data_IF_678458914175
#
_entry.id   IF_678458914175
#
_cell.length_a   1.000
_cell.length_b   1.000
_cell.length_c   1.000
_cell.angle_alpha   90.00
_cell.angle_beta   90.00
_cell.angle_gamma   90.00
#
_symmetry.space_group_name_H-M   'P 1'
#
loop_
_entity.id
_entity.type
_entity.pdbx_description
1 polymer ?
#
# COMPACT_ATOMS: atom_id res chain seq x y z
N UNK A 1 -8.33 -34.63 -5.69
CA UNK A 1 -8.53 -33.22 -5.42
C UNK A 1 -9.79 -33.15 -4.46
N UNK A 2 -9.27 -32.55 -3.39
CA UNK A 2 -10.45 -32.57 -2.24
C UNK A 2 -11.51 -31.46 -2.06
N UNK A 3 -12.92 -32.33 -1.71
CA UNK A 3 -14.11 -31.98 -1.98
C UNK A 3 -13.73 -30.38 -1.65
N UNK A 4 -13.28 -29.44 -0.60
CA UNK A 4 -12.89 -28.37 -0.49
C UNK A 4 -12.11 -27.92 -1.41
N UNK A 5 -11.54 -28.07 -2.30
CA UNK A 5 -10.96 -27.77 -3.37
C UNK A 5 -11.93 -27.15 -4.24
N UNK A 6 -12.61 -27.60 -5.02
CA UNK A 6 -13.76 -27.90 -5.62
C UNK A 6 -14.76 -26.89 -5.42
N UNK A 7 -15.60 -26.53 -4.20
CA UNK A 7 -15.71 -25.43 -3.60
C UNK A 7 -15.25 -24.14 -4.03
N UNK A 8 -14.08 -24.32 -3.66
CA UNK A 8 -13.22 -23.20 -3.71
C UNK A 8 -13.26 -22.60 -5.09
N UNK A 9 -12.84 -23.64 -6.21
CA UNK A 9 -12.66 -23.37 -7.68
C UNK A 9 -14.13 -22.73 -8.21
N UNK A 10 -15.38 -23.29 -7.32
CA UNK A 10 -16.58 -22.92 -7.96
C UNK A 10 -17.12 -21.91 -7.58
N UNK A 11 -16.92 -21.19 -6.34
CA UNK A 11 -17.01 -19.83 -5.72
C UNK A 11 -15.70 -19.18 -6.75
N UNK A 12 -14.79 -19.62 -7.22
CA UNK A 12 -13.87 -18.58 -8.29
C UNK A 12 -14.37 -17.98 -9.89
N UNK A 13 -15.33 -19.54 -10.30
CA UNK A 13 -15.87 -19.69 -11.40
C UNK A 13 -16.87 -18.86 -11.40
N UNK A 14 -17.54 -18.85 -10.14
CA UNK A 14 -19.11 -17.61 -10.24
C UNK A 14 -18.80 -16.45 -10.42
N UNK A 15 -17.55 -16.00 -8.92
CA UNK A 15 -16.93 -14.66 -9.39
C UNK A 15 -15.96 -13.61 -9.95
N UNK A 16 -15.97 -14.54 -11.57
CA UNK A 16 -14.99 -13.88 -12.57
C UNK A 16 -13.83 -13.52 -11.83
N UNK A 17 -13.39 -14.15 -11.18
CA UNK A 17 -12.03 -13.58 -9.95
C UNK A 17 -10.89 -13.42 -10.90
N UNK A 18 -9.73 -12.28 -11.25
CA UNK A 18 -9.01 -12.08 -11.70
C UNK A 18 -7.89 -12.76 -11.71
N UNK A 19 -6.45 -12.37 -11.86
CA UNK A 19 -5.14 -13.35 -12.13
C UNK A 19 -4.98 -12.73 -10.92
N UNK A 20 -5.30 -11.98 -10.28
CA UNK A 20 -4.94 -11.29 -8.85
C UNK A 20 -5.40 -12.55 -7.45
N UNK A 21 -6.75 -13.16 -7.74
CA UNK A 21 -7.36 -14.23 -6.64
C UNK A 21 -6.34 -15.20 -7.01
N UNK A 22 -5.69 -15.44 -7.89
CA UNK A 22 -4.94 -16.97 -8.27
C UNK A 22 -3.60 -16.46 -7.27
N UNK A 23 -2.91 -16.24 -6.81
CA UNK A 23 -2.07 -15.65 -6.20
C UNK A 23 -2.75 -15.83 -4.90
N UNK A 24 -3.76 -15.19 -4.38
CA UNK A 24 -4.24 -15.61 -2.96
C UNK A 24 -4.52 -16.84 -2.56
N UNK A 25 -4.90 -17.99 -4.17
CA UNK A 25 -5.22 -19.08 -3.87
C UNK A 25 -3.97 -19.71 -3.74
N UNK A 26 -2.69 -19.54 -4.50
CA UNK A 26 -1.68 -20.08 -4.36
C UNK A 26 -1.16 -19.76 -3.12
N UNK A 27 -1.12 -18.67 -2.32
CA UNK A 27 -0.75 -18.58 -1.19
C UNK A 27 -1.64 -19.49 0.32
N UNK A 28 -3.37 -19.84 -0.22
CA UNK A 28 -3.89 -20.42 1.14
C UNK A 28 -3.20 -21.90 0.50
N UNK A 29 -2.97 -22.21 -0.69
CA UNK A 29 -2.49 -23.68 -1.32
C UNK A 29 -1.07 -24.24 -0.30
N UNK A 30 -0.03 -22.70 -0.14
CA UNK A 30 1.25 -23.41 0.33
C UNK A 30 0.92 -23.32 1.72
N UNK A 31 -0.06 -22.71 2.84
CA UNK A 31 -0.01 -22.41 3.83
C UNK A 31 -1.09 -23.74 4.57
N UNK A 32 -1.78 -24.29 3.61
CA UNK A 32 -2.47 -25.52 3.88
C UNK A 32 -2.12 -27.06 3.97
N UNK A 33 -0.67 -27.04 3.87
CA UNK A 33 0.32 -28.15 3.66
C UNK A 33 0.90 -29.01 4.91
N UNK A 34 1.05 -27.57 5.50
CA UNK A 34 1.54 -28.20 6.98
C UNK A 34 0.64 -28.70 7.94
N UNK A 35 -0.77 -28.24 7.94
CA UNK A 35 -1.34 -28.34 8.98
C UNK A 35 -1.32 -27.57 10.48
N UNK A 36 -0.81 -26.40 10.23
CA UNK A 36 -0.80 -25.26 11.50
C UNK A 36 -1.40 -23.95 11.64
N UNK A 37 -2.59 -23.89 10.37
CA UNK A 37 -3.32 -23.09 10.55
C UNK A 37 -4.60 -23.46 10.63
N UNK A 38 -5.48 -22.89 11.45
CA UNK A 38 -6.94 -23.22 11.67
C UNK A 38 -7.28 -22.07 10.24
N UNK A 39 -8.59 -22.82 9.75
CA UNK A 39 -9.22 -21.80 8.74
C UNK A 39 -9.60 -20.89 9.20
N UNK A 40 -8.40 -19.37 8.63
CA UNK A 40 -9.24 -17.79 8.91
C UNK A 40 -10.38 -18.06 8.09
N UNK A 41 -11.93 -18.09 8.74
CA UNK A 41 -12.98 -17.82 8.10
C UNK A 41 -12.28 -16.58 7.62
N UNK A 42 -12.23 -16.14 5.95
CA UNK A 42 -12.00 -15.11 5.48
C UNK A 42 -13.77 -14.95 4.84
N UNK A 43 -14.27 -13.69 6.03
CA UNK A 43 -15.48 -13.20 6.23
C UNK A 43 -15.31 -12.12 4.71
N UNK A 44 -15.79 -12.44 3.59
CA UNK A 44 -16.16 -12.22 2.40
C UNK A 44 -16.72 -10.89 2.54
N UNK A 45 -17.79 -11.22 3.31
CA UNK A 45 -19.19 -9.33 3.74
C UNK A 45 -17.63 -8.19 4.50
N UNK A 46 -16.48 -8.50 4.92
CA UNK A 46 -15.58 -7.44 5.24
C UNK A 46 -14.18 -6.94 4.28
N UNK A 47 -14.65 -7.46 3.43
CA UNK A 47 -13.93 -6.79 2.14
C UNK A 47 -14.09 -5.72 1.66
N UNK A 48 -15.34 -5.24 1.79
CA UNK A 48 -16.01 -3.68 1.19
C UNK A 48 -15.60 -2.96 2.53
N UNK A 49 -14.87 -3.25 3.73
CA UNK A 49 -14.57 -2.20 5.07
C UNK A 49 -13.10 -2.04 4.76
N UNK A 50 -12.52 -2.64 4.01
CA UNK A 50 -11.19 -1.93 3.67
C UNK A 50 -10.88 -1.29 1.96
N UNK A 51 -12.16 -1.28 1.65
CA UNK A 51 -11.66 -0.51 0.13
C UNK A 51 -12.21 0.98 0.28
N UNK A 52 -10.90 1.40 -1.01
CA UNK A 52 -10.75 2.76 -0.36
C UNK A 52 -11.78 3.35 -1.63
N UNK A 53 -12.41 4.75 -0.82
CA UNK A 53 -13.42 5.64 -1.69
C UNK A 53 -12.14 6.33 -2.47
N UNK A 54 -12.44 6.61 -4.07
CA UNK A 54 -11.67 7.38 -4.90
C UNK A 54 -12.05 8.84 -4.79
N UNK A 55 -10.86 9.99 -4.07
CA UNK A 55 -11.45 11.14 -3.80
C UNK A 55 -11.16 11.37 -5.33
N UNK A 56 -11.61 12.47 -5.99
CA UNK A 56 -11.28 13.27 -7.42
C UNK A 56 -10.61 15.03 -6.48
N UNK A 57 -9.57 14.96 -6.66
CA UNK A 57 -9.02 16.26 -6.04
C UNK A 57 -9.18 17.33 -7.44
N UNK A 58 -9.60 16.73 -8.76
CA UNK A 58 -9.27 17.68 -10.00
C UNK A 58 -8.04 17.77 -10.12
N UNK A 59 -7.36 17.16 -10.04
CA UNK A 59 -6.05 17.04 -10.72
C UNK A 59 -5.54 16.83 -12.07
N UNK A 60 -5.05 17.38 -12.60
CA UNK A 60 -4.62 17.67 -14.63
C UNK A 60 -4.96 16.57 -14.94
N UNK A 61 -4.16 15.47 -14.63
CA UNK A 61 -4.02 14.13 -15.06
C UNK A 61 -5.26 13.35 -15.04
N UNK A 62 -6.05 13.38 -14.28
CA UNK A 62 -7.80 12.85 -13.99
C UNK A 62 -6.88 12.17 -13.17
N UNK A 63 -6.12 12.07 -12.23
CA UNK A 63 -5.78 10.85 -11.03
C UNK A 63 -6.56 11.16 -9.85
N UNK A 64 -7.37 10.39 -9.63
CA UNK A 64 -8.00 10.25 -7.91
C UNK A 64 -7.12 9.14 -7.57
N UNK A 65 -6.96 10.04 -5.91
CA UNK A 65 -6.74 9.45 -4.72
C UNK A 65 -7.83 8.53 -3.97
N UNK A 66 -6.91 7.24 -3.11
CA UNK A 66 -7.75 6.47 -1.97
C UNK A 66 -7.73 7.49 -0.74
N UNK A 67 -9.32 7.46 -0.06
CA UNK A 67 -9.27 8.21 1.05
C UNK A 67 -8.54 7.62 1.86
N UNK A 68 -7.89 6.30 2.29
CA UNK A 68 -7.13 5.27 3.38
C UNK A 68 -6.19 4.81 2.33
N UNK A 69 -5.14 4.52 3.58
CA UNK A 69 -4.06 3.44 3.34
C UNK A 69 -4.35 2.17 2.83
N UNK A 70 -3.44 1.77 1.66
CA UNK A 70 -4.05 -0.05 1.78
C UNK A 70 -3.79 -1.02 3.18
N UNK A 71 -5.02 -1.93 3.20
CA UNK A 71 -5.28 -2.24 4.40
C UNK A 71 -5.35 -1.49 5.77
N UNK A 72 -6.06 -0.10 5.55
CA UNK A 72 -6.51 0.66 6.89
C UNK A 72 -8.05 0.53 6.55
N UNK A 73 -9.21 0.88 7.83
CA UNK A 73 -10.29 0.63 7.82
C UNK A 73 -10.86 1.98 7.52
N UNK A 74 -9.93 3.44 8.01
CA UNK A 74 -10.49 4.82 8.15
C UNK A 74 -9.24 5.30 7.49
N UNK A 75 -9.29 6.71 7.25
CA UNK A 75 -8.83 7.56 5.85
C UNK A 75 -7.57 7.73 7.32
N UNK A 76 -7.46 7.93 8.35
CA UNK A 76 -6.50 8.05 9.14
C UNK A 76 -5.11 7.07 9.96
N UNK A 77 -5.56 6.13 9.78
CA UNK A 77 -4.84 4.38 10.00
C UNK A 77 -4.14 4.36 9.25
N UNK A 78 -2.61 3.72 9.72
CA UNK A 78 -1.49 3.59 8.98
C UNK A 78 -1.76 2.43 8.04
N UNK A 79 -2.87 1.40 8.11
CA UNK A 79 -2.54 0.25 7.01
C UNK A 79 -1.58 -0.53 7.45
N UNK A 80 -1.35 -1.39 5.71
CA UNK A 80 0.14 -1.83 6.15
C UNK A 80 1.03 -1.09 5.61
N UNK A 81 2.30 -2.04 5.98
CA UNK A 81 3.36 -1.77 5.58
C UNK A 81 4.30 -2.90 4.88
N UNK A 82 4.70 -2.36 3.66
CA UNK A 82 5.16 -3.00 2.47
C UNK A 82 6.91 -2.55 2.11
N UNK A 83 7.73 -4.01 2.40
CA UNK A 83 8.87 -3.74 1.62
C UNK A 83 8.33 -3.49 -0.02
N UNK A 84 9.58 -2.65 -0.65
CA UNK A 84 9.19 -1.79 -2.49
C UNK A 84 9.33 -3.47 -3.13
N UNK A 85 8.13 -3.65 -4.23
CA UNK A 85 7.71 -4.43 -5.02
C UNK A 85 7.27 -5.81 -4.19
N UNK A 86 7.29 -6.11 -2.41
CA UNK A 86 6.41 -6.87 -1.96
C UNK A 86 5.52 -6.41 -2.04
N UNK A 87 4.27 -7.86 -2.23
CA UNK A 87 2.73 -7.45 -1.97
C UNK A 87 1.77 -8.11 -0.39
N UNK A 88 2.79 -8.71 0.04
CA UNK A 88 2.12 -9.14 1.10
C UNK A 88 2.84 -7.83 2.56
N UNK A 89 1.85 -7.09 3.07
CA UNK A 89 1.94 -6.16 3.86
C UNK A 89 2.16 -6.59 5.10
N UNK A 90 2.66 -6.25 6.15
CA UNK A 90 2.86 -5.91 7.72
C UNK A 90 2.52 -5.13 8.88
N UNK A 91 1.29 -5.28 9.55
CA UNK A 91 0.92 -4.61 10.29
C UNK A 91 1.72 -3.82 11.73
N UNK A 92 1.28 -2.55 11.60
CA UNK A 92 2.05 -1.63 12.29
C UNK A 92 2.34 -2.56 14.01
N UNK A 93 3.64 -2.73 14.29
CA UNK A 93 3.37 -3.23 15.33
C UNK A 93 3.45 -5.38 15.48
N UNK A 94 3.63 -5.70 14.57
CA UNK A 94 3.76 -7.18 14.70
C UNK A 94 5.26 -7.16 13.87
N UNK A 95 5.70 -8.35 14.58
CA UNK A 95 7.08 -8.84 13.98
C UNK A 95 7.48 -8.39 12.45
N UNK A 96 8.48 -8.24 12.40
CA UNK A 96 8.75 -7.97 10.79
C UNK A 96 10.30 -8.04 10.36
N UNK A 97 10.71 -7.59 9.29
CA UNK A 97 12.01 -8.23 8.93
C UNK A 97 12.15 -7.33 7.75
N UNK A 98 12.29 -6.18 8.01
CA UNK A 98 12.52 -5.05 6.77
C UNK A 98 13.87 -5.07 6.77
N UNK A 99 15.00 -5.27 6.20
CA UNK A 99 16.14 -5.76 6.36
C UNK A 99 16.78 -6.38 5.12
N UNK A 100 18.03 -5.90 4.47
CA UNK A 100 18.41 -6.04 3.51
C UNK A 100 18.97 -7.37 3.17
N UNK A 101 19.12 -8.45 4.21
CA UNK A 101 19.13 -10.20 4.04
C UNK A 101 17.78 -10.72 3.49
N UNK A 102 16.71 -10.47 4.45
CA UNK A 102 15.47 -10.95 4.22
C UNK A 102 14.72 -10.59 2.84
N UNK A 103 15.18 -9.01 2.59
CA UNK A 103 14.44 -8.87 1.08
C UNK A 103 15.30 -9.28 -0.14
N UNK A 104 16.65 -9.67 0.28
CA UNK A 104 17.61 -10.30 -1.29
C UNK A 104 16.98 -10.95 -1.89
N UNK A 105 16.48 -12.01 -1.50
CA UNK A 105 16.00 -13.23 -2.40
C UNK A 105 14.52 -12.65 -2.66
N UNK A 106 13.67 -11.70 -2.63
CA UNK A 106 11.97 -11.15 -3.00
C UNK A 106 12.37 -11.40 -4.61
N UNK A 107 11.20 -11.40 -5.14
CA UNK A 107 10.89 -10.40 -6.20
C UNK A 107 11.19 -8.93 -6.62
N UNK A 108 10.68 -8.37 -5.56
CA UNK A 108 10.97 -6.53 -5.39
C UNK A 108 12.19 -6.56 -5.43
N UNK A 109 13.65 -7.30 -4.86
CA UNK A 109 14.49 -6.90 -5.00
C UNK A 109 14.99 -7.26 -6.58
N UNK A 110 14.67 -7.75 -7.39
CA UNK A 110 14.82 -8.39 -8.63
C UNK A 110 14.51 -7.32 -9.70
N UNK A 111 13.86 -6.67 -9.20
CA UNK A 111 12.63 -5.14 -10.12
C UNK A 111 13.68 -4.44 -10.29
N UNK A 112 14.24 -4.44 -12.02
CA UNK A 112 14.94 -3.24 -12.58
C UNK A 112 14.75 -1.77 -13.31
N UNK A 113 12.98 -1.58 -13.22
CA UNK A 113 12.67 -0.60 -13.53
C UNK A 113 11.39 -0.40 -12.56
N UNK A 114 10.27 0.17 -13.04
CA UNK A 114 9.33 0.64 -11.90
C UNK A 114 7.73 -0.92 -11.94
N UNK A 115 7.41 -0.84 -10.89
CA UNK A 115 6.75 -1.82 -10.36
C UNK A 115 6.09 -2.35 -11.67
N UNK A 116 5.64 -3.72 -12.14
CA UNK A 116 4.52 -3.94 -12.49
C UNK A 116 3.25 -4.34 -11.87
N UNK A 117 2.31 -4.86 -12.10
CA UNK A 117 1.05 -4.51 -11.68
C UNK A 117 1.11 -6.10 -10.94
N UNK A 118 1.83 -7.06 -10.83
CA UNK A 118 2.36 -8.19 -9.92
C UNK A 118 3.05 -7.88 -8.71
N UNK A 119 3.73 -6.88 -9.01
CA UNK A 119 4.78 -6.51 -7.47
C UNK A 119 4.22 -5.22 -7.37
N UNK A 120 3.40 -4.81 -7.65
CA UNK A 120 2.15 -3.24 -7.19
C UNK A 120 1.59 -3.78 -5.87
N UNK A 121 1.60 -3.36 -4.58
CA UNK A 121 0.91 -3.55 -3.40
C UNK A 121 -0.36 -3.30 -3.68
N UNK A 122 -0.18 -1.97 -4.23
CA UNK A 122 -2.03 -1.58 -4.37
C UNK A 122 -3.08 -2.51 -5.47
N UNK A 123 -2.53 -2.60 -6.53
CA UNK A 123 -3.39 -3.60 -7.38
C UNK A 123 -3.43 -4.64 -7.01
N UNK A 124 -2.35 -5.42 -6.40
CA UNK A 124 -2.80 -6.77 -5.57
C UNK A 124 -3.85 -6.91 -4.40
N UNK A 125 -3.95 -6.17 -3.60
CA UNK A 125 -4.16 -5.83 -2.73
C UNK A 125 -5.80 -5.68 -2.76
N UNK A 126 -6.24 -3.95 -3.57
CA UNK A 126 -7.27 -4.05 -3.69
C UNK A 126 -8.08 -4.30 -5.74
N UNK A 127 -7.33 -4.43 -6.00
CA UNK A 127 -7.84 -4.99 -7.86
C UNK A 127 -7.46 -3.88 -8.94
N UNK A 128 -7.46 -3.95 -9.46
CA UNK A 128 -7.44 -2.91 -10.81
C UNK A 128 -9.33 -2.20 -10.54
N UNK A 129 -9.12 -0.90 -10.99
CA UNK A 129 -7.82 0.00 -11.40
C UNK A 129 -7.14 0.64 -10.66
N UNK A 130 -7.37 0.13 -8.90
CA UNK A 130 -6.09 0.66 -8.39
C UNK A 130 -4.57 0.67 -8.49
N UNK A 131 -3.83 1.34 -8.06
CA UNK A 131 -2.65 1.14 -8.77
C UNK A 131 -1.45 2.17 -7.39
N UNK A 132 -0.12 1.64 -6.83
CA UNK A 132 0.28 2.59 -6.63
C UNK A 132 0.85 3.91 -7.14
N UNK A 133 1.11 4.91 -6.52
CA UNK A 133 1.47 6.17 -7.21
C UNK A 133 2.63 6.26 -7.75
N UNK A 134 3.10 6.86 -9.29
CA UNK A 134 4.10 7.09 -9.63
C UNK A 134 4.85 8.22 -8.74
N UNK A 135 6.24 8.22 -8.98
CA UNK A 135 7.12 9.84 -8.40
C UNK A 135 6.47 11.09 -8.80
N UNK A 136 5.71 10.94 -10.57
CA UNK A 136 4.77 12.11 -10.68
C UNK A 136 3.68 12.40 -9.78
N UNK A 137 2.67 11.20 -9.87
CA UNK A 137 1.47 11.70 -8.94
C UNK A 137 1.73 12.48 -7.76
N UNK A 138 2.86 12.03 -7.11
CA UNK A 138 2.99 12.41 -5.76
C UNK A 138 3.63 14.36 -6.03
N UNK A 139 4.02 14.01 -7.23
CA UNK A 139 4.99 15.75 -7.42
C UNK A 139 3.34 16.41 -7.95
N UNK A 140 2.69 16.10 -8.46
CA UNK A 140 1.35 16.89 -9.49
C UNK A 140 0.44 16.94 -7.88
N UNK A 141 0.17 15.62 -7.33
CA UNK A 141 0.10 16.03 -5.70
C UNK A 141 0.02 17.19 -5.33
N UNK A 142 1.39 17.32 -4.53
CA UNK A 142 2.43 18.53 -4.19
C UNK A 142 1.72 19.46 -4.59
N UNK A 143 2.20 19.78 -6.13
CA UNK A 143 1.99 21.03 -7.01
C UNK A 143 0.57 21.64 -6.91
N UNK A 144 -0.42 20.51 -6.73
CA UNK A 144 -2.02 21.01 -6.87
C UNK A 144 -2.74 21.22 -5.71
N UNK A 145 -1.97 20.91 -4.49
CA UNK A 145 -2.28 21.06 -3.30
C UNK A 145 -2.11 21.80 -2.00
N UNK A 146 -2.58 22.16 -1.44
CA UNK A 146 -1.99 23.54 -0.24
C UNK A 146 -1.72 21.73 1.00
N UNK A 147 -1.11 21.80 1.56
CA UNK A 147 -0.36 21.21 2.32
C UNK A 147 -0.42 21.81 4.18
N UNK A 148 -1.06 21.04 4.88
CA UNK A 148 -0.50 21.27 6.32
C UNK A 148 -1.07 20.14 7.16
N UNK A 149 0.32 19.98 8.31
CA UNK A 149 0.37 19.43 9.28
C UNK A 149 -0.50 19.34 9.86
N UNK A 150 -1.72 18.44 10.72
CA UNK A 150 -2.68 18.44 11.50
C UNK A 150 -2.49 16.67 12.19
N UNK A 151 -4.07 16.91 12.91
CA UNK A 151 -4.15 15.47 13.52
C UNK A 151 -5.70 15.21 13.25
N UNK A 152 -6.32 13.86 12.78
CA UNK A 152 -7.22 13.30 12.23
C UNK A 152 -7.70 12.26 13.42
N UNK A 153 -8.94 12.40 14.42
CA UNK A 153 -8.93 11.12 14.78
C UNK A 153 -8.11 10.79 16.36
N UNK A 154 -7.06 11.44 15.82
CA UNK A 154 -6.09 11.18 17.17
C UNK A 154 -4.61 11.46 16.52
N UNK A 155 -4.65 10.97 15.15
CA UNK A 155 -3.15 10.42 13.98
C UNK A 155 -2.93 11.92 14.06
N UNK A 156 -1.23 12.09 13.84
CA UNK A 156 -0.78 13.03 13.26
C UNK A 156 -0.64 12.54 11.69
N UNK A 157 -0.76 14.25 10.92
CA UNK A 157 -0.77 13.51 9.61
C UNK A 157 -0.15 14.90 8.96
N UNK A 158 -0.34 14.99 7.56
CA UNK A 158 -0.39 15.77 6.87
C UNK A 158 -2.31 15.77 6.11
N UNK A 159 -2.61 16.92 5.97
CA UNK A 159 -4.02 17.22 4.82
C UNK A 159 -3.14 17.54 3.46
N UNK A 160 -3.69 17.27 2.63
CA UNK A 160 -3.16 17.78 1.31
C UNK A 160 -5.10 18.06 0.55
N UNK A 161 -5.27 19.50 0.85
CA UNK A 161 -6.54 20.27 0.24
C UNK A 161 -5.88 20.44 -1.33
N UNK A 162 -6.76 20.28 -2.16
CA UNK A 162 -6.64 20.14 -3.27
C UNK A 162 -7.27 21.98 -3.56
N UNK A 163 -6.15 22.59 -4.55
CA UNK A 163 -6.17 24.38 -5.10
C UNK A 163 -7.30 24.49 -5.69
N UNK A 164 -7.92 23.37 -6.39
CA UNK A 164 -8.72 23.38 -7.73
C UNK A 164 -10.01 23.50 -7.23
N UNK A 165 -10.76 22.02 -6.37
CA UNK A 165 -12.12 22.13 -6.09
C UNK A 165 -12.11 22.03 -4.35
N UNK A 166 -11.58 22.12 -3.89
CA UNK A 166 -11.04 22.47 -2.18
C UNK A 166 -11.74 20.93 -1.41
N UNK A 167 -11.66 19.86 -2.12
CA UNK A 167 -11.54 18.60 -1.62
C UNK A 167 -10.19 17.69 -1.37
N UNK A 168 -9.88 17.44 -0.47
CA UNK A 168 -8.79 16.94 0.82
C UNK A 168 -8.96 15.10 0.63
N UNK A 169 -7.28 15.05 1.24
CA UNK A 169 -7.27 13.52 1.59
C UNK A 169 -6.49 13.67 2.62
N UNK A 170 -6.16 12.71 3.82
CA UNK A 170 -5.50 12.98 4.89
C UNK A 170 -4.27 11.90 4.76
N UNK A 171 -2.57 11.84 4.70
CA UNK A 171 -1.66 10.99 5.03
C UNK A 171 -1.26 11.23 6.52
N UNK A 172 -1.86 10.10 7.09
CA UNK A 172 -0.66 9.42 8.73
C UNK A 172 0.81 9.63 8.55
N UNK A 173 1.04 10.35 9.76
CA UNK A 173 2.60 9.84 9.91
C UNK A 173 2.95 8.67 10.94
N UNK A 174 2.54 7.53 9.95
CA UNK A 174 2.79 6.27 10.30
C UNK A 174 3.83 5.66 10.61
N UNK A 175 4.97 6.40 10.41
CA UNK A 175 6.80 5.92 10.95
C UNK A 175 6.91 5.35 9.36
N UNK A 176 7.63 4.30 10.19
CA UNK A 176 8.27 3.21 9.12
C UNK A 176 8.70 1.99 9.57
N UNK A 177 8.69 0.79 8.86
CA UNK A 177 9.65 -0.29 9.18
C UNK A 177 11.20 -0.31 9.26
N UNK A 178 12.15 -1.06 9.60
CA UNK A 178 13.56 -0.91 9.36
C UNK A 178 14.14 -1.77 10.73
N UNK A 179 14.42 -2.78 10.25
CA UNK A 179 14.95 -4.56 10.60
C UNK A 179 13.85 -4.83 10.90
N UNK A 180 13.89 -5.25 12.40
CA UNK A 180 12.90 -5.66 13.41
C UNK A 180 11.58 -4.28 14.19
N UNK A 181 12.35 -3.35 13.64
CA UNK A 181 12.17 -1.57 14.59
C UNK A 181 10.70 -1.07 13.70
N UNK A 182 9.89 -0.22 14.72
CA UNK A 182 8.98 0.51 13.95
C UNK A 182 9.80 1.46 14.33
N UNK A 183 9.66 2.53 13.76
CA UNK A 183 10.36 4.24 13.77
C UNK A 183 9.45 5.44 13.55
N UNK A 184 9.61 6.47 13.65
CA UNK A 184 8.79 7.74 13.18
C UNK A 184 7.29 7.96 13.00
N UNK A 185 6.65 6.88 14.38
CA UNK A 185 5.00 6.87 14.20
C UNK A 185 5.15 8.43 15.17
N UNK A 186 4.36 8.82 14.40
CA UNK A 186 3.33 9.82 14.81
C UNK A 186 4.19 11.41 14.68
N UNK A 187 5.19 11.08 14.05
CA UNK A 187 6.49 12.39 13.42
C UNK A 187 6.53 12.41 11.82
N UNK A 188 6.63 11.26 11.31
CA UNK A 188 6.77 10.86 10.01
C UNK A 188 6.17 10.04 8.97
N UNK A 189 5.84 10.73 7.95
CA UNK A 189 4.36 10.25 7.02
C UNK A 189 5.75 9.46 5.69
N UNK A 190 5.76 8.43 5.60
CA UNK A 190 6.65 7.67 4.49
C UNK A 190 5.96 6.58 3.58
N UNK A 191 5.84 7.01 2.47
CA UNK A 191 4.66 6.18 1.54
C UNK A 191 5.96 6.22 0.10
N UNK A 192 5.32 4.80 -0.60
CA UNK A 192 6.35 3.96 -1.44
C UNK A 192 5.51 4.84 -2.61
N UNK A 193 6.11 4.91 -3.27
CA UNK A 193 5.80 4.85 -5.35
C UNK A 193 6.24 4.05 -5.81
N UNK A 194 5.74 3.82 -6.79
CA UNK A 194 5.72 2.21 -7.99
C UNK A 194 7.25 2.64 -8.51
N UNK A 195 7.87 3.84 -8.57
CA UNK A 195 8.93 4.33 -9.41
C UNK A 195 10.10 4.26 -9.07
N UNK A 196 10.81 3.15 -9.82
CA UNK A 196 12.24 2.70 -9.45
C UNK A 196 13.39 4.01 -9.32
N UNK A 197 14.04 4.16 -8.89
CA UNK A 197 14.87 4.90 -8.21
C UNK A 197 16.50 4.20 -8.93
N UNK A 198 16.88 3.41 -8.33
CA UNK A 198 18.59 2.32 -8.40
C UNK A 198 18.17 1.21 -8.04
N UNK A 199 19.09 0.44 -8.14
CA UNK A 199 18.91 -1.23 -7.59
C UNK A 199 19.07 -1.17 -6.36
N UNK A 200 19.27 -0.38 -5.53
CA UNK A 200 19.06 -0.64 -4.04
C UNK A 200 17.69 0.31 -3.17
N UNK A 201 17.51 1.41 -4.05
CA UNK A 201 17.00 2.58 -3.70
C UNK A 201 15.30 2.58 -4.65
N UNK A 202 13.97 2.83 -4.07
CA UNK A 202 13.00 3.05 -4.66
C UNK A 202 12.43 4.60 -4.68
N UNK A 203 11.66 5.37 -5.04
CA UNK A 203 11.09 6.42 -4.90
C UNK A 203 9.90 6.61 -3.74
N UNK A 204 9.56 7.53 -3.04
CA UNK A 204 9.20 8.01 -2.27
C UNK A 204 8.29 9.11 -2.09
N UNK A 205 7.09 9.83 -1.21
CA UNK A 205 7.08 10.75 -0.26
C UNK A 205 7.53 10.61 0.76
N UNK A 206 7.69 11.83 1.18
CA UNK A 206 8.30 12.01 2.66
C UNK A 206 7.73 13.13 3.48
N UNK A 207 7.31 13.40 4.40
CA UNK A 207 6.65 14.46 5.05
C UNK A 207 6.92 14.30 6.69
N UNK A 208 7.34 15.38 7.30
CA UNK A 208 7.15 15.51 8.61
C UNK A 208 6.44 16.39 9.23
N UNK A 209 6.34 17.47 10.47
CA UNK A 209 5.96 18.62 10.73
C UNK A 209 6.26 19.66 10.13
N UNK A 210 7.48 19.51 9.45
CA UNK A 210 8.61 21.16 8.96
C UNK A 210 8.51 21.10 7.41
N UNK A 211 8.20 19.85 6.51
CA UNK A 211 7.76 19.96 5.43
C UNK A 211 7.49 18.56 4.52
N UNK A 212 7.08 18.92 3.07
CA UNK A 212 6.81 17.47 2.59
C UNK A 212 7.40 17.17 1.44
N UNK A 213 7.88 16.37 1.14
CA UNK A 213 9.16 16.12 -0.24
C UNK A 213 8.91 15.10 -0.62
N UNK A 214 8.11 15.20 -2.17
CA UNK A 214 7.43 14.41 -3.06
C UNK A 214 8.04 13.51 -3.54
N UNK A 215 9.53 13.66 -3.65
CA UNK A 215 10.14 12.98 -4.79
C UNK A 215 11.74 12.37 -4.42
N UNK A 216 11.44 12.03 -2.66
CA UNK A 216 12.03 11.26 -2.37
C UNK A 216 12.42 10.03 -2.59
N UNK A 217 13.61 9.55 -2.19
CA UNK A 217 14.15 8.01 -1.93
C UNK A 217 14.82 7.18 -0.72
N UNK A 218 14.29 5.88 -0.94
CA UNK A 218 15.12 5.06 0.04
C UNK A 218 14.94 3.58 -0.44
N UNK A 219 15.75 3.08 0.76
CA UNK A 219 16.62 1.39 0.38
C UNK A 219 15.30 0.67 0.28
N UNK A 220 15.11 0.00 -0.55
CA UNK A 220 13.61 -0.45 -0.95
C UNK A 220 12.97 -1.69 0.14
N UNK A 221 13.94 -2.62 0.83
CA UNK A 221 13.82 -3.27 2.19
C UNK A 221 13.04 -2.49 3.04
N UNK A 222 13.00 -1.38 3.30
CA UNK A 222 12.22 -0.59 4.50
C UNK A 222 10.63 -0.81 4.38
N UNK A 223 9.83 -1.16 5.43
CA UNK A 223 8.34 -1.21 5.51
C UNK A 223 7.84 0.22 5.38
N UNK A 224 7.12 0.97 4.34
CA UNK A 224 6.50 1.99 3.95
C UNK A 224 5.23 1.55 3.73
N UNK A 225 4.04 2.54 4.04
CA UNK A 225 2.96 2.87 3.54
C UNK A 225 2.36 2.81 2.48
N UNK A 226 1.78 2.08 1.49
CA UNK A 226 1.21 2.65 0.22
C UNK A 226 -0.19 3.47 0.27
N UNK A 227 -0.22 4.21 -0.66
CA UNK A 227 -1.77 5.14 -1.01
C UNK A 227 -1.98 4.54 -2.28
N UNK A 228 -2.65 4.46 -2.31
CA UNK A 228 -3.36 3.92 -3.67
C UNK A 228 -3.72 4.96 -4.78
N UNK A 229 -4.21 5.39 -5.90
CA UNK A 229 -4.45 5.72 -6.64
C UNK A 229 -5.35 5.20 -7.75
N UNK A 230 -5.96 6.26 -8.66
CA UNK A 230 -6.71 5.55 -10.28
C UNK A 230 -6.52 6.74 -11.09
N UNK A 231 -6.69 5.84 -12.40
CA UNK A 231 -6.89 7.33 -13.63
C UNK A 231 -8.21 6.65 -14.21
#
# INVERSE_FOLDING_TARGET
>A
MEQREKELLDIYERFELTKSAQGAMDFVRRNIKDGSCEPVEFDLTKKDDYMPVAVDLGLPSGTKWADRNVGAKSAEEPGLFFSWGNVEGVEIGKACEFDEEAYADTEGAKMGGDLDAAHDAATVNLGAPWRMPSDEDFQELYDNCCWEWTTENGYYGVRFTSKINGKSIFFSASGYGDGSSWNGRGADGVYWSASFYSARNARKLYFYSGGVYPQGSNYRYYGFAVRAVQS
#
